data_IF_081853273387
#
_entry.id   IF_081853273387
#
_cell.length_a   1.000
_cell.length_b   1.000
_cell.length_c   1.000
_cell.angle_alpha   90.00
_cell.angle_beta   90.00
_cell.angle_gamma   90.00
#
_symmetry.space_group_name_H-M   'P 1'
#
loop_
_entity.id
_entity.type
_entity.pdbx_description
1 polymer ?
#
# COMPACT_ATOMS: atom_id res chain seq x y z
N UNK A 1 -8.30 -12.33 -0.75
CA UNK A 1 -9.44 -11.09 -0.84
C UNK A 1 -9.56 -10.77 0.27
N UNK A 2 -10.10 -9.85 1.24
CA UNK A 2 -10.55 -10.16 2.58
C UNK A 2 -11.54 -9.33 1.99
N UNK A 3 -13.03 -8.90 2.84
CA UNK A 3 -14.09 -8.37 2.47
C UNK A 3 -14.16 -6.88 1.75
N UNK A 4 -14.67 -7.16 0.69
CA UNK A 4 -14.75 -5.63 0.07
C UNK A 4 -15.39 -4.33 0.87
N UNK A 5 -14.48 -3.57 0.92
CA UNK A 5 -14.88 -2.61 1.72
C UNK A 5 -16.15 -1.64 1.65
N UNK A 6 -17.06 -1.01 2.90
CA UNK A 6 -17.51 -0.16 2.23
C UNK A 6 -18.25 0.82 1.00
N UNK A 7 -18.98 1.37 0.49
CA UNK A 7 -18.73 2.43 -0.82
C UNK A 7 -18.17 4.12 0.35
N UNK A 8 -18.44 4.24 1.06
CA UNK A 8 -17.26 5.32 1.73
C UNK A 8 -15.95 4.83 2.09
N UNK A 9 -15.33 3.84 2.91
CA UNK A 9 -14.34 3.45 2.76
C UNK A 9 -13.56 3.41 1.46
N UNK A 10 -14.44 2.81 0.35
CA UNK A 10 -13.59 2.25 -1.07
C UNK A 10 -13.56 4.04 -1.56
N UNK A 11 -14.32 5.08 -1.02
CA UNK A 11 -13.72 6.49 -2.12
C UNK A 11 -12.58 6.80 -1.00
N UNK A 12 -12.79 7.14 0.45
CA UNK A 12 -11.69 7.39 0.82
C UNK A 12 -10.31 7.12 0.96
N UNK A 13 -10.04 5.54 0.07
CA UNK A 13 -9.08 4.35 0.35
C UNK A 13 -8.41 4.85 -1.29
N UNK A 14 -9.57 5.08 -2.58
CA UNK A 14 -9.24 5.60 -3.53
C UNK A 14 -9.00 6.91 -3.71
N UNK A 15 -9.32 7.64 -2.71
CA UNK A 15 -8.94 9.37 -2.64
C UNK A 15 -7.62 9.03 -2.33
N UNK A 16 -7.30 8.37 -0.88
CA UNK A 16 -5.69 8.53 -0.35
C UNK A 16 -4.78 8.03 -1.20
N UNK A 17 -5.02 6.50 -2.17
CA UNK A 17 -3.73 6.18 -3.11
C UNK A 17 -3.55 7.01 -4.59
N UNK A 18 -4.63 8.18 -4.86
CA UNK A 18 -4.72 9.22 -5.66
C UNK A 18 -3.63 10.13 -4.78
N UNK A 19 -3.60 10.76 -4.03
CA UNK A 19 -2.78 11.39 -3.13
C UNK A 19 -1.36 11.21 -3.68
N UNK A 20 -0.92 9.65 -3.14
CA UNK A 20 0.63 9.16 -3.32
C UNK A 20 0.43 9.47 -5.08
N UNK A 21 -0.38 8.65 -5.70
CA UNK A 21 -0.30 9.15 -7.29
C UNK A 21 0.22 10.31 -7.62
N UNK A 22 -0.19 11.25 -7.27
CA UNK A 22 -0.09 12.64 -7.62
C UNK A 22 1.01 13.33 -6.74
N UNK A 23 1.30 12.43 -6.14
CA UNK A 23 2.80 13.31 -5.86
C UNK A 23 3.45 12.37 -6.12
N UNK A 24 3.33 11.21 -6.70
CA UNK A 24 4.60 10.66 -8.01
C UNK A 24 4.67 11.30 -9.07
N UNK A 25 4.05 12.99 -9.45
CA UNK A 25 3.99 12.92 -10.77
C UNK A 25 3.30 12.18 -11.52
N UNK A 26 2.53 11.21 -10.89
CA UNK A 26 1.28 10.47 -11.67
C UNK A 26 2.34 9.44 -12.41
N UNK A 27 3.06 8.64 -12.05
CA UNK A 27 4.53 7.80 -12.69
C UNK A 27 3.66 6.72 -12.44
N UNK A 28 3.47 5.47 -13.53
CA UNK A 28 3.03 4.20 -13.28
C UNK A 28 4.09 3.41 -13.79
N UNK A 29 5.23 3.64 -14.08
CA UNK A 29 6.57 2.68 -13.99
C UNK A 29 6.47 2.41 -12.50
N UNK A 30 7.45 0.86 -13.11
CA UNK A 30 7.85 0.56 -11.90
C UNK A 30 9.73 1.00 -11.10
N UNK A 31 9.11 1.36 -10.22
CA UNK A 31 10.38 2.36 -9.64
C UNK A 31 10.66 1.88 -7.99
N UNK A 32 11.99 1.98 -7.30
CA UNK A 32 12.35 1.74 -6.49
C UNK A 32 11.58 3.13 -5.56
N UNK A 33 10.49 2.31 -4.43
CA UNK A 33 10.28 3.42 -3.63
C UNK A 33 10.40 3.04 -2.13
N UNK A 34 10.44 3.28 -1.18
CA UNK A 34 10.34 3.07 0.32
C UNK A 34 9.58 2.82 0.79
N UNK A 35 9.34 1.76 1.53
CA UNK A 35 8.46 0.93 2.38
C UNK A 35 8.81 0.61 3.82
N UNK A 36 7.86 1.66 4.57
CA UNK A 36 7.66 0.32 5.96
C UNK A 36 6.49 -0.78 6.21
N UNK A 37 6.78 -1.43 6.63
CA UNK A 37 5.66 -2.69 7.50
C UNK A 37 6.18 -2.27 9.22
N UNK A 38 4.86 -2.29 9.60
CA UNK A 38 4.95 -1.60 10.78
C UNK A 38 3.49 -2.69 11.26
N UNK A 39 3.88 -3.51 13.00
CA UNK A 39 2.67 -4.07 13.41
C UNK A 39 1.45 -2.82 13.76
N UNK A 40 0.55 -3.67 13.51
CA UNK A 40 -0.63 -2.78 13.71
C UNK A 40 -0.98 -2.80 15.24
N UNK A 41 -0.59 -3.42 16.23
CA UNK A 41 -1.20 -3.64 17.16
C UNK A 41 -0.05 -2.96 18.17
N UNK A 42 1.20 -2.93 17.90
CA UNK A 42 2.58 -2.15 18.63
C UNK A 42 3.29 -1.04 18.21
N UNK A 43 2.91 -0.78 16.85
CA UNK A 43 3.54 0.21 15.92
C UNK A 43 4.72 -0.16 15.88
N UNK A 44 5.37 -1.39 16.23
CA UNK A 44 6.92 -1.56 16.08
C UNK A 44 7.27 -2.06 14.23
N UNK A 45 8.28 -0.98 14.08
CA UNK A 45 8.72 -1.57 12.49
C UNK A 45 9.44 -2.95 12.67
N UNK A 46 9.11 -3.83 11.49
CA UNK A 46 9.31 -5.28 11.25
C UNK A 46 10.30 -5.16 10.04
N UNK A 47 9.92 -4.13 9.30
CA UNK A 47 11.12 -4.31 7.59
C UNK A 47 10.65 -2.55 7.73
N UNK A 48 11.65 -2.24 6.70
CA UNK A 48 12.35 -1.00 6.08
C UNK A 48 12.95 -1.12 4.93
N UNK A 49 12.92 -0.97 3.69
CA UNK A 49 13.42 -1.68 2.22
C UNK A 49 12.71 -0.45 1.68
N UNK A 50 13.64 0.08 0.51
CA UNK A 50 13.33 -0.19 -0.92
C UNK A 50 12.91 -1.32 -1.89
N UNK A 51 11.61 -0.91 -2.79
CA UNK A 51 11.09 -2.08 -3.08
C UNK A 51 11.12 -1.42 -4.31
N UNK A 52 10.34 -2.25 -5.70
CA UNK A 52 9.68 -1.54 -6.82
C UNK A 52 8.44 -1.86 -6.46
N UNK A 53 7.86 -0.78 -6.54
CA UNK A 53 6.09 -0.66 -6.69
C UNK A 53 5.78 -0.25 -8.26
N UNK A 54 4.37 -0.20 -8.52
CA UNK A 54 3.77 0.74 -9.21
C UNK A 54 2.20 1.21 -8.57
N UNK A 55 1.95 2.10 -9.31
CA UNK A 55 0.12 2.39 -9.04
C UNK A 55 0.10 2.33 -10.41
N UNK A 56 -1.22 1.07 -10.32
CA UNK A 56 -2.14 0.86 -11.62
C UNK A 56 -3.17 1.61 -11.19
N UNK A 57 -3.80 2.72 -11.88
CA UNK A 57 -5.05 3.50 -12.07
C UNK A 57 -5.82 2.65 -12.91
N UNK A 58 -7.12 3.01 -12.16
CA UNK A 58 -8.57 2.22 -12.86
C UNK A 58 -9.63 3.12 -13.29
N UNK A 59 -10.68 2.68 -13.44
CA UNK A 59 -11.75 3.85 -13.93
C UNK A 59 -12.24 3.34 -12.77
N UNK A 60 -12.55 2.50 -11.86
CA UNK A 60 -13.59 2.62 -10.79
C UNK A 60 -12.21 2.23 -9.33
N UNK A 61 -11.45 1.86 -9.47
CA UNK A 61 -10.96 1.05 -8.44
C UNK A 61 -9.05 1.76 -8.99
N UNK A 62 -7.98 2.04 -7.68
CA UNK A 62 -6.78 1.90 -7.92
C UNK A 62 -6.38 0.77 -7.30
N UNK A 63 -5.06 0.13 -7.45
CA UNK A 63 -4.20 -1.02 -7.18
C UNK A 63 -2.89 -0.38 -7.11
N UNK A 64 -2.33 -0.97 -6.28
CA UNK A 64 -0.53 -0.67 -5.46
C UNK A 64 0.09 -1.84 -5.69
N UNK A 65 1.10 -2.22 -6.67
CA UNK A 65 1.66 -3.30 -7.22
C UNK A 65 2.86 -3.40 -6.13
N UNK A 66 3.62 -4.21 -5.22
CA UNK A 66 4.29 -4.31 -4.46
C UNK A 66 5.39 -5.35 -4.70
N UNK A 67 6.45 -5.42 -5.21
CA UNK A 67 7.45 -6.18 -5.86
C UNK A 67 8.39 -6.73 -4.57
N UNK A 68 7.98 -7.42 -3.75
CA UNK A 68 8.85 -7.60 -2.80
C UNK A 68 9.99 -8.98 -2.61
N UNK A 69 9.93 -9.63 -3.31
CA UNK A 69 11.16 -10.19 -4.37
C UNK A 69 12.03 -10.03 -4.53
N UNK A 70 11.99 -8.69 -5.62
CA UNK A 70 13.22 -7.75 -6.08
C UNK A 70 14.34 -7.14 -5.15
N UNK A 71 13.14 -7.11 -4.01
CA UNK A 71 13.69 -6.25 -2.69
C UNK A 71 14.64 -7.56 -1.94
N UNK A 72 14.86 -8.68 -2.18
CA UNK A 72 15.03 -9.87 -1.53
C UNK A 72 13.83 -10.38 -0.16
N UNK A 73 12.98 -10.05 -0.25
CA UNK A 73 11.81 -10.52 0.54
C UNK A 73 10.90 -11.71 -0.29
N UNK A 74 11.45 -12.65 0.15
CA UNK A 74 11.29 -13.64 -0.75
C UNK A 74 9.87 -15.02 -0.25
N UNK A 75 9.84 -14.58 0.95
CA UNK A 75 8.49 -15.39 1.50
C UNK A 75 7.78 -14.01 2.43
N UNK A 76 7.59 -13.07 1.90
CA UNK A 76 6.52 -12.12 2.54
C UNK A 76 4.98 -12.35 2.73
N UNK A 77 4.51 -13.60 2.34
CA UNK A 77 3.22 -14.13 2.75
C UNK A 77 3.45 -14.70 3.89
N UNK A 78 5.16 -15.09 4.28
CA UNK A 78 4.59 -15.60 5.85
C UNK A 78 4.57 -14.54 6.63
N UNK A 79 5.10 -13.43 6.04
CA UNK A 79 4.73 -12.19 7.16
C UNK A 79 3.01 -11.39 6.90
N UNK A 80 2.52 -12.12 5.95
CA UNK A 80 0.86 -11.58 6.30
C UNK A 80 1.15 -10.28 4.79
N UNK A 81 2.09 -9.94 4.15
CA UNK A 81 2.02 -9.58 3.01
C UNK A 81 1.88 -10.15 1.60
N UNK A 82 1.40 -9.34 0.87
CA UNK A 82 0.65 -9.03 -0.73
C UNK A 82 1.56 -8.13 -1.29
N UNK A 83 1.58 -8.85 -2.89
CA UNK A 83 2.07 -8.22 -3.90
C UNK A 83 0.80 -7.51 -4.49
N UNK A 84 -0.33 -7.27 -3.86
CA UNK A 84 -0.99 -6.03 -4.67
C UNK A 84 -1.91 -6.05 -4.07
N UNK A 85 -2.25 -4.68 -3.56
CA UNK A 85 -3.57 -3.91 -2.86
C UNK A 85 -4.24 -2.98 -3.60
N UNK A 86 -5.70 -3.67 -3.28
CA UNK A 86 -6.73 -2.67 -4.28
C UNK A 86 -7.65 -1.55 -3.34
N UNK A 87 -7.47 -0.20 -3.27
CA UNK A 87 -8.45 0.78 -2.86
C UNK A 87 -9.75 0.42 -2.58
N UNK A 88 -10.36 -0.89 -3.10
CA UNK A 88 -11.95 -2.01 -2.84
C UNK A 88 -11.69 -2.67 -1.97
N UNK A 89 -10.68 -3.51 -1.51
CA UNK A 89 -10.68 -4.26 -0.42
C UNK A 89 -9.58 -4.13 0.62
N UNK A 90 -8.69 -2.76 0.43
CA UNK A 90 -7.80 -2.34 1.85
C UNK A 90 -8.43 -1.01 2.18
N UNK A 91 -8.34 -0.81 3.44
CA UNK A 91 -8.75 0.20 3.71
C UNK A 91 -7.36 1.46 3.73
N UNK A 92 -7.28 2.20 3.21
CA UNK A 92 -6.33 3.29 2.49
C UNK A 92 -5.92 4.66 3.43
N UNK A 93 -5.04 4.95 4.07
CA UNK A 93 -5.22 6.33 4.30
C UNK A 93 -3.85 7.10 3.93
N UNK A 94 -4.21 8.67 3.56
CA UNK A 94 -2.67 8.85 3.02
C UNK A 94 -2.65 10.20 4.15
N UNK A 95 -0.97 10.24 4.92
CA UNK A 95 -0.97 11.05 5.49
C UNK A 95 -0.10 12.19 5.04
N UNK A 96 -0.48 13.25 5.04
CA UNK A 96 -0.38 14.12 4.51
C UNK A 96 1.55 15.24 5.19
N UNK A 97 1.57 14.89 6.05
CA UNK A 97 2.56 15.18 7.37
C UNK A 97 3.97 14.19 7.07
N UNK A 98 3.69 12.91 6.64
CA UNK A 98 4.91 11.81 6.79
C UNK A 98 5.00 11.48 5.18
N UNK A 99 3.92 12.58 4.18
CA UNK A 99 3.86 12.45 3.02
C UNK A 99 4.60 10.85 2.42
N UNK A 100 2.73 9.34 3.20
CA UNK A 100 2.93 8.22 2.95
C UNK A 100 1.33 7.75 2.46
N UNK A 101 1.63 6.61 2.04
CA UNK A 101 0.16 6.28 1.91
C UNK A 101 0.25 4.71 2.61
N UNK A 102 -0.57 4.76 4.23
CA UNK A 102 -1.02 3.49 4.62
C UNK A 102 -2.11 2.88 4.15
N UNK A 103 -1.69 1.17 4.31
CA UNK A 103 -3.02 0.63 3.75
C UNK A 103 -2.76 -0.58 4.43
N UNK A 104 -3.99 -0.98 5.22
CA UNK A 104 -4.72 -1.72 5.90
C UNK A 104 -4.89 -3.23 5.38
N UNK A 105 -4.90 -4.41 5.23
CA UNK A 105 -5.57 -5.61 4.80
C UNK A 105 -6.50 -6.24 6.07
N UNK A 106 -7.17 -6.78 5.69
CA UNK A 106 -8.37 -7.34 6.62
C UNK A 106 -7.62 -8.76 7.09
N UNK A 107 -7.15 -8.88 6.06
CA UNK A 107 -6.12 -10.71 5.86
C UNK A 107 -4.77 -10.39 6.46
N UNK A 108 -4.49 -9.17 7.47
CA UNK A 108 -2.94 -8.94 7.83
C UNK A 108 -3.45 -8.20 9.38
N UNK A 109 -2.24 -8.03 10.16
CA UNK A 109 -2.11 -7.30 11.14
C UNK A 109 -0.52 -6.76 11.06
N UNK A 110 -1.08 -6.01 9.76
CA UNK A 110 0.44 -5.36 9.37
C UNK A 110 -0.27 -3.83 8.88
N UNK A 111 0.79 -2.80 8.71
CA UNK A 111 0.41 -1.72 8.12
C UNK A 111 1.71 -1.73 7.34
N UNK A 112 1.43 -1.57 5.90
CA UNK A 112 1.92 -1.15 5.00
C UNK A 112 2.08 0.69 4.82
N UNK A 113 3.48 1.39 5.02
CA UNK A 113 3.58 2.44 4.59
C UNK A 113 4.18 2.82 3.62
N UNK A 114 4.18 3.53 2.05
CA UNK A 114 4.85 3.49 1.23
C UNK A 114 5.01 4.97 0.92
N UNK A 115 6.24 5.34 1.07
CA UNK A 115 6.58 6.52 0.94
C UNK A 115 6.19 7.82 -0.51
N UNK A 116 6.47 8.91 -0.58
CA UNK A 116 6.14 9.67 -1.72
C UNK A 116 7.51 9.68 -2.57
#
# INVERSE_FOLDING_TARGET
MGKKLSFEEQLESLHAIKSLYFSWDRDTSTSLRYVEVVDEETDAVILSIQVPINISPGTETYKINIVWENAGVKNFSSLKLFGIYWSSYNKMNYDDINECLEIYSSDSDKIVKVYS
#
